data_IF_809738140105
#
_entry.id   IF_809738140105
#
_cell.length_a   1.000
_cell.length_b   1.000
_cell.length_c   1.000
_cell.angle_alpha   90.00
_cell.angle_beta   90.00
_cell.angle_gamma   90.00
#
_symmetry.space_group_name_H-M   'P 1'
#
loop_
_entity.id
_entity.type
_entity.pdbx_description
1 polymer ?
#
# COMPACT_ATOMS: atom_id res chain seq x y z
N UNK A 1 -22.10 -4.73 -36.93
CA UNK A 1 -21.84 -5.44 -36.28
C UNK A 1 -20.62 -6.03 -34.85
N UNK A 2 -19.85 -6.38 -33.80
CA UNK A 2 -19.58 -6.24 -32.93
C UNK A 2 -18.18 -5.17 -32.63
N UNK A 3 -19.74 -4.22 -31.70
CA UNK A 3 -18.92 -3.56 -30.47
C UNK A 3 -19.02 -4.44 -29.38
N UNK A 4 -17.57 -5.09 -29.04
CA UNK A 4 -16.82 -5.61 -27.93
C UNK A 4 -16.49 -4.68 -27.33
N UNK A 5 -17.32 -4.70 -25.82
CA UNK A 5 -16.76 -3.22 -24.98
C UNK A 5 -15.76 -4.69 -24.76
N UNK A 6 -13.94 -4.15 -24.31
CA UNK A 6 -13.13 -4.86 -23.75
C UNK A 6 -12.82 -3.58 -22.39
N UNK A 7 -13.87 -4.33 -21.55
CA UNK A 7 -14.11 -3.96 -20.32
C UNK A 7 -12.55 -5.11 -19.21
N UNK A 8 -11.42 -4.24 -20.20
CA UNK A 8 -10.01 -5.00 -19.13
C UNK A 8 -10.39 -5.10 -17.69
N UNK A 9 -9.69 -5.55 -16.84
CA UNK A 9 -10.15 -5.44 -15.39
C UNK A 9 -9.09 -4.35 -14.71
N UNK A 10 -9.47 -3.47 -15.10
CA UNK A 10 -8.90 -2.05 -14.36
C UNK A 10 -8.75 -2.24 -12.95
N UNK A 11 -9.83 -3.37 -12.20
CA UNK A 11 -9.90 -3.36 -10.99
C UNK A 11 -9.12 -3.89 -10.07
N UNK A 12 -8.10 -4.89 -11.12
CA UNK A 12 -7.26 -5.34 -9.91
C UNK A 12 -5.80 -4.20 -9.60
N UNK A 13 -5.49 -3.56 -9.80
CA UNK A 13 -4.85 -2.79 -9.97
C UNK A 13 -4.83 -1.85 -8.12
N UNK A 14 -6.30 -1.51 -8.25
CA UNK A 14 -7.21 -0.44 -7.16
C UNK A 14 -7.13 -1.50 -6.01
N UNK A 15 -7.21 -2.91 -6.23
CA UNK A 15 -7.70 -3.86 -4.68
C UNK A 15 -6.34 -3.92 -4.05
N UNK A 16 -5.42 -4.16 -4.94
CA UNK A 16 -3.94 -3.85 -3.92
C UNK A 16 -3.81 -2.80 -3.11
N UNK A 17 -3.71 -1.87 -3.86
CA UNK A 17 -3.26 -0.54 -3.07
C UNK A 17 -4.02 -0.92 -2.12
N UNK A 18 -5.85 -0.17 -1.89
CA UNK A 18 -6.61 -0.80 -1.01
C UNK A 18 -6.48 -1.57 0.29
N UNK A 19 -6.08 -2.97 -0.81
CA UNK A 19 -5.58 -4.11 0.34
C UNK A 19 -4.69 -3.65 1.24
N UNK A 20 -3.94 -2.69 1.31
CA UNK A 20 -2.28 -2.32 1.72
C UNK A 20 -2.71 -1.06 2.68
N UNK A 21 -3.34 0.02 2.15
CA UNK A 21 -3.90 1.23 2.33
C UNK A 21 -2.61 2.39 2.58
N UNK A 22 -1.54 1.77 1.21
CA UNK A 22 -0.40 2.39 0.85
C UNK A 22 -0.01 2.37 -0.15
N UNK A 23 0.50 3.60 -0.90
CA UNK A 23 0.35 4.35 -2.05
C UNK A 23 1.38 3.27 -2.76
N UNK A 24 0.87 2.35 -3.82
CA UNK A 24 2.08 1.56 -3.91
C UNK A 24 3.23 1.81 -4.30
N UNK A 25 3.89 3.10 -4.69
CA UNK A 25 4.90 3.63 -4.74
C UNK A 25 6.08 3.44 -3.55
N UNK A 26 5.20 3.73 -2.53
CA UNK A 26 6.21 3.13 -1.04
C UNK A 26 6.24 1.42 -0.95
N UNK A 27 5.63 0.74 -1.47
CA UNK A 27 5.87 -1.00 -1.55
C UNK A 27 7.30 -0.92 -2.35
N UNK A 28 7.24 -0.31 -3.84
CA UNK A 28 8.15 -0.94 -4.25
C UNK A 28 9.60 -0.12 -4.06
N UNK A 29 9.17 1.32 -3.03
CA UNK A 29 10.59 1.86 -2.61
C UNK A 29 11.16 1.07 -1.74
N UNK A 30 10.78 -0.09 -0.91
CA UNK A 30 10.54 -0.39 0.32
C UNK A 30 10.92 -1.44 0.03
N UNK A 31 10.79 -2.42 -1.37
CA UNK A 31 11.57 -4.06 -2.11
C UNK A 31 12.70 -3.43 -2.57
N UNK A 32 12.88 -2.16 -3.26
CA UNK A 32 13.76 -1.69 -3.93
C UNK A 32 15.03 -1.69 -2.77
N UNK A 33 14.84 -0.96 -1.46
CA UNK A 33 15.65 -0.50 -0.32
C UNK A 33 15.61 -1.84 0.47
N UNK A 34 15.09 -2.34 0.68
CA UNK A 34 15.69 -3.70 1.12
C UNK A 34 16.07 -4.85 0.24
N UNK A 35 15.91 -5.10 -0.90
CA UNK A 35 17.03 -5.47 -1.85
C UNK A 35 18.52 -5.43 -1.54
N UNK A 36 18.31 -4.03 -2.14
CA UNK A 36 20.14 -3.41 -2.02
C UNK A 36 20.32 -3.36 -0.61
N UNK A 37 19.85 -3.68 0.54
CA UNK A 37 20.58 -3.82 1.56
C UNK A 37 21.04 -5.00 1.82
N UNK A 38 20.30 -5.93 1.83
CA UNK A 38 20.77 -7.42 2.00
C UNK A 38 20.06 -8.27 0.34
N UNK A 39 20.28 -8.46 -0.75
CA UNK A 39 20.16 -8.79 -1.83
C UNK A 39 18.66 -9.41 -1.39
N UNK A 40 18.51 -10.74 -1.85
CA UNK A 40 17.28 -11.81 -1.70
C UNK A 40 16.39 -12.33 -0.29
N UNK A 41 17.57 -11.83 0.69
CA UNK A 41 17.42 -11.98 2.13
C UNK A 41 16.61 -10.56 2.67
N UNK A 42 16.90 -9.94 1.90
CA UNK A 42 16.27 -8.08 2.15
C UNK A 42 14.93 -7.96 1.13
N UNK A 43 14.51 -8.87 0.15
CA UNK A 43 13.11 -8.93 -0.10
C UNK A 43 12.05 -9.73 0.81
N UNK A 44 13.02 -10.88 1.15
CA UNK A 44 12.08 -11.66 2.17
C UNK A 44 11.58 -10.90 3.18
N UNK A 45 12.79 -10.01 4.30
CA UNK A 45 12.49 -8.74 5.07
C UNK A 45 11.79 -7.57 4.82
N UNK A 46 11.81 -7.40 3.58
CA UNK A 46 10.85 -6.43 3.29
C UNK A 46 9.06 -6.47 3.44
N UNK A 47 8.43 -7.89 3.66
CA UNK A 47 7.29 -7.70 3.23
C UNK A 47 6.91 -7.56 5.18
N UNK A 48 7.62 -7.75 6.35
CA UNK A 48 7.16 -7.63 7.41
C UNK A 48 8.20 -6.47 8.06
N UNK A 49 8.75 -5.33 7.24
CA UNK A 49 9.43 -4.40 7.65
C UNK A 49 8.38 -3.18 6.85
N UNK A 50 7.86 -3.76 6.01
CA UNK A 50 6.71 -2.37 5.30
C UNK A 50 5.78 -2.75 6.49
N UNK A 51 5.32 -3.79 6.94
CA UNK A 51 4.20 -4.05 8.03
C UNK A 51 4.48 -3.60 8.87
N UNK A 52 5.64 -3.33 9.96
CA UNK A 52 6.16 -2.92 10.76
C UNK A 52 5.95 -1.24 10.91
N UNK A 53 6.72 -0.63 9.80
CA UNK A 53 6.64 0.60 9.24
C UNK A 53 5.60 1.11 9.23
N UNK A 54 4.15 0.30 8.38
CA UNK A 54 2.82 0.76 8.69
C UNK A 54 2.80 0.71 9.84
N UNK A 55 2.67 -0.23 10.79
CA UNK A 55 2.29 0.03 12.04
C UNK A 55 2.82 1.23 12.67
N UNK A 56 3.66 1.54 12.61
CA UNK A 56 4.24 3.07 13.37
C UNK A 56 4.17 3.93 12.58
N UNK A 57 4.09 4.25 11.65
CA UNK A 57 3.38 5.11 11.15
C UNK A 57 1.84 5.33 11.60
N UNK A 58 1.14 4.49 11.08
CA UNK A 58 -0.46 4.42 12.03
C UNK A 58 -0.55 4.78 13.27
N UNK A 59 0.48 4.29 13.97
CA UNK A 59 0.64 4.82 15.51
C UNK A 59 1.06 6.50 15.70
N UNK A 60 1.62 7.14 14.98
CA UNK A 60 1.71 8.59 14.42
C UNK A 60 0.40 9.01 14.04
N UNK A 61 -0.25 8.61 13.33
CA UNK A 61 -1.64 9.20 12.46
C UNK A 61 -3.06 8.92 13.82
N UNK A 62 -2.78 9.20 14.42
CA UNK A 62 -3.84 8.75 15.48
C UNK A 62 -3.52 9.81 16.15
N UNK A 63 -3.80 10.99 15.32
CA UNK A 63 -3.74 12.48 15.79
C UNK A 63 -4.98 13.06 15.05
N UNK A 64 -5.64 12.59 13.55
CA UNK A 64 -6.28 13.42 13.02
C UNK A 64 -7.79 13.02 12.25
N UNK A 65 -8.75 11.93 13.05
CA UNK A 65 -9.78 11.63 12.03
C UNK A 65 -11.48 11.64 13.35
N UNK A 66 -10.91 12.36 14.63
CA UNK A 66 -12.19 12.90 15.39
C UNK A 66 -12.33 13.62 14.79
N UNK A 67 -12.21 14.76 14.56
CA UNK A 67 -12.60 16.42 14.22
C UNK A 67 -13.43 16.23 12.79
N UNK A 68 -14.29 14.93 12.60
CA UNK A 68 -15.29 15.75 11.28
C UNK A 68 -16.08 14.81 11.30
N UNK A 69 -16.82 14.54 11.94
CA UNK A 69 -18.22 14.20 12.97
C UNK A 69 -18.70 15.13 13.83
N UNK A 70 -19.19 16.29 13.75
CA UNK A 70 -19.68 16.85 14.42
C UNK A 70 -21.26 16.90 14.12
N UNK A 71 -22.35 16.36 14.55
CA UNK A 71 -23.89 16.52 14.07
C UNK A 71 -24.31 18.22 14.54
N UNK A 72 -24.61 18.52 13.53
CA UNK A 72 -25.82 19.91 13.58
C UNK A 72 -27.10 19.37 12.77
#
# INVERSE_FOLDING_TARGET
>A
DYHRPRTGSAIAPRIFGDLVGLNPVWIIISLLLGAKLGGVLGLILAVPLAGAIKRFANNLRTETSEAVNLPK
#
